data_IF_887105339606
#
_entry.id   IF_887105339606
#
_cell.length_a   1.000
_cell.length_b   1.000
_cell.length_c   1.000
_cell.angle_alpha   90.00
_cell.angle_beta   90.00
_cell.angle_gamma   90.00
#
_symmetry.space_group_name_H-M   'P 1'
#
loop_
_entity.id
_entity.type
_entity.pdbx_description
1 polymer ?
#
# COMPACT_ATOMS: atom_id res chain seq x y z
N UNK A 1 -14.05 14.09 -18.32
CA UNK A 1 -13.26 14.42 -16.96
C UNK A 1 -13.24 13.55 -15.74
N UNK A 2 -12.23 13.11 -15.39
CA UNK A 2 -12.06 12.30 -14.26
C UNK A 2 -12.39 13.31 -13.04
N UNK A 3 -13.20 12.07 -12.48
CA UNK A 3 -13.44 12.97 -10.44
C UNK A 3 -12.70 13.17 -9.67
N UNK A 4 -11.44 12.38 -9.33
CA UNK A 4 -10.43 12.27 -8.71
C UNK A 4 -9.18 11.65 -9.37
N UNK A 5 -8.31 12.94 -10.15
CA UNK A 5 -7.08 13.10 -10.96
C UNK A 5 -6.29 12.35 -10.03
N UNK A 6 -5.19 12.06 -10.85
CA UNK A 6 -4.19 11.22 -10.27
C UNK A 6 -3.08 12.63 -9.50
N UNK A 7 -2.82 12.43 -8.18
CA UNK A 7 -2.05 12.96 -7.58
C UNK A 7 -0.65 13.37 -7.79
N UNK A 8 -0.05 13.03 -8.89
CA UNK A 8 1.37 12.89 -9.05
C UNK A 8 2.29 11.94 -8.75
N UNK A 9 3.29 12.34 -8.53
CA UNK A 9 4.60 11.72 -8.16
C UNK A 9 4.15 10.77 -7.22
N UNK A 10 4.35 9.50 -7.38
CA UNK A 10 4.11 8.19 -5.85
C UNK A 10 5.59 7.41 -5.58
N UNK A 11 5.85 7.27 -4.26
CA UNK A 11 7.20 6.05 -3.95
C UNK A 11 6.83 5.28 -4.77
N UNK A 12 7.96 4.45 -5.87
CA UNK A 12 7.58 3.93 -6.69
C UNK A 12 7.36 2.29 -6.35
N UNK A 13 8.13 2.14 -5.09
CA UNK A 13 7.54 0.46 -3.99
C UNK A 13 6.41 0.55 -4.05
N UNK A 14 5.42 1.79 -3.70
CA UNK A 14 4.36 1.51 -3.15
C UNK A 14 3.47 0.78 -4.42
N UNK A 15 3.24 1.17 -5.42
CA UNK A 15 3.06 0.46 -6.65
C UNK A 15 2.95 -0.89 -6.93
N UNK A 16 3.70 -1.81 -6.26
CA UNK A 16 4.01 -2.82 -6.24
C UNK A 16 2.63 -3.23 -5.46
N UNK A 17 2.14 -2.76 -4.91
CA UNK A 17 1.06 -3.01 -4.06
C UNK A 17 -0.47 -2.50 -4.40
N UNK A 18 -0.37 -1.68 -5.13
CA UNK A 18 -1.93 -1.13 -5.99
C UNK A 18 -2.28 -1.81 -7.11
N UNK A 19 -3.46 -1.88 -7.25
CA UNK A 19 -4.02 -2.68 -8.46
C UNK A 19 -4.01 -1.37 -9.32
N UNK A 20 -4.81 -2.22 -11.10
CA UNK A 20 -5.09 -0.90 -11.74
C UNK A 20 -6.25 0.27 -11.88
N UNK A 21 -7.06 -0.53 -10.39
CA UNK A 21 -8.37 0.42 -9.90
C UNK A 21 -8.14 1.53 -8.85
N UNK A 22 -6.31 1.80 -8.31
CA UNK A 22 -6.26 2.55 -7.09
C UNK A 22 -6.76 3.95 -7.84
N UNK A 23 -7.08 4.43 -6.43
CA UNK A 23 -7.38 6.08 -6.45
C UNK A 23 -6.50 7.14 -5.67
N UNK A 24 -5.39 7.34 -5.86
CA UNK A 24 -4.34 7.93 -5.71
C UNK A 24 -4.23 9.22 -6.39
N UNK A 25 -4.95 10.26 -5.12
CA UNK A 25 -5.62 11.68 -5.78
C UNK A 25 -4.91 12.83 -4.73
N UNK A 26 -4.62 13.94 -5.02
CA UNK A 26 -4.56 14.92 -4.33
C UNK A 26 -5.32 16.35 -4.50
N UNK A 27 -6.24 16.75 -3.97
CA UNK A 27 -7.38 17.63 -4.44
C UNK A 27 -7.67 18.60 -3.15
N UNK A 28 -7.35 19.68 -3.23
CA UNK A 28 -8.96 20.70 -2.51
C UNK A 28 -10.09 20.76 -1.85
N UNK A 29 -10.16 20.27 -0.51
CA UNK A 29 -11.06 19.95 0.35
C UNK A 29 -12.35 20.72 0.17
N UNK A 30 -12.64 20.77 -0.71
CA UNK A 30 -14.40 21.32 -0.65
C UNK A 30 -15.21 20.54 -0.61
N UNK A 31 -16.66 20.89 -0.39
CA UNK A 31 -17.83 19.80 0.00
C UNK A 31 -18.06 18.84 -0.89
N UNK A 32 -18.18 19.51 -2.55
CA UNK A 32 -17.79 18.44 -3.92
C UNK A 32 -16.91 17.83 -4.02
N UNK A 33 -15.83 17.84 -3.74
CA UNK A 33 -14.74 16.88 -3.91
C UNK A 33 -15.05 15.48 -2.79
N UNK A 34 -15.20 16.09 -1.53
CA UNK A 34 -15.86 14.85 -0.19
C UNK A 34 -17.09 14.42 -0.38
N UNK A 35 -17.79 14.53 -0.98
CA UNK A 35 -19.23 14.06 -1.52
C UNK A 35 -18.29 12.85 -2.96
N UNK A 36 -17.73 13.70 -3.39
CA UNK A 36 -17.15 12.62 -4.90
C UNK A 36 -16.36 11.67 -3.83
N UNK A 37 -15.38 11.68 -2.90
CA UNK A 37 -14.66 10.96 -2.51
C UNK A 37 -15.51 10.19 -1.20
N UNK A 38 -16.66 10.18 -0.70
CA UNK A 38 -16.96 9.92 -0.14
C UNK A 38 -18.24 8.46 -0.58
N UNK A 39 -18.95 8.86 -1.95
CA UNK A 39 -19.12 8.43 -3.14
C UNK A 39 -18.45 7.15 -3.64
N UNK A 40 -17.30 7.52 -3.93
CA UNK A 40 -16.22 6.36 -4.39
C UNK A 40 -15.51 5.23 -3.34
N UNK A 41 -15.26 5.77 -2.12
CA UNK A 41 -15.49 4.65 -1.12
C UNK A 41 -16.33 3.77 -0.99
N UNK A 42 -17.76 4.62 -1.06
CA UNK A 42 -18.67 3.31 -0.41
C UNK A 42 -18.66 2.81 -2.29
N UNK A 43 -18.80 2.85 -3.31
CA UNK A 43 -18.65 2.26 -4.31
C UNK A 43 -17.65 1.18 -4.07
N UNK A 44 -16.24 1.35 -3.78
CA UNK A 44 -14.93 0.69 -3.80
C UNK A 44 -15.37 -0.76 -2.80
N UNK A 45 -15.98 -0.14 -1.28
CA UNK A 45 -15.93 -0.55 -0.56
C UNK A 45 -17.25 -2.28 -1.05
N UNK A 46 -18.66 -1.85 -1.68
CA UNK A 46 -19.55 -2.53 -2.15
C UNK A 46 -18.52 -3.24 -3.29
N UNK A 47 -17.76 -3.16 -3.84
CA UNK A 47 -17.20 -3.57 -5.19
C UNK A 47 -16.29 -4.84 -3.89
N UNK A 48 -15.67 -4.62 -2.92
CA UNK A 48 -15.18 -5.56 -2.43
C UNK A 48 -15.66 -6.56 -1.64
N UNK A 49 -17.10 -5.96 -1.20
CA UNK A 49 -18.15 -6.90 -0.25
C UNK A 49 -18.35 -7.90 -1.65
N UNK A 50 -18.52 -7.45 -3.24
CA UNK A 50 -19.14 -8.57 -3.82
C UNK A 50 -17.84 -9.58 -4.05
N UNK A 51 -17.07 -9.34 -3.96
CA UNK A 51 -15.94 -10.38 -4.04
C UNK A 51 -15.38 -11.11 -2.81
N UNK A 52 -15.72 -10.77 -2.11
CA UNK A 52 -16.20 -11.31 -0.52
C UNK A 52 -16.87 -12.20 -1.00
N UNK A 53 -17.97 -11.90 -1.34
CA UNK A 53 -19.34 -12.55 -1.17
C UNK A 53 -19.09 -14.02 -2.41
N UNK A 54 -18.05 -13.98 -3.45
CA UNK A 54 -17.98 -14.58 -4.42
C UNK A 54 -16.61 -15.56 -4.28
N UNK A 55 -15.78 -14.78 -2.84
CA UNK A 55 -14.47 -15.64 -2.69
C UNK A 55 -14.68 -17.30 -1.99
N UNK A 56 -14.18 -18.38 -2.44
CA UNK A 56 -14.25 -19.52 -2.23
C UNK A 56 -12.79 -20.14 -1.29
N UNK A 57 -13.15 -20.71 -0.33
CA UNK A 57 -11.93 -20.89 0.47
C UNK A 57 -11.38 -22.04 -0.09
N UNK A 58 -9.59 -21.58 -0.04
CA UNK A 58 -8.80 -22.15 -0.92
C UNK A 58 -8.07 -23.11 0.22
N UNK A 59 -8.16 -24.39 -0.67
CA UNK A 59 -7.97 -26.11 -0.06
C UNK A 59 -6.67 -26.18 -0.08
N UNK A 60 -5.84 -25.92 -1.19
CA UNK A 60 -4.57 -26.27 -1.71
C UNK A 60 -3.45 -25.97 -0.51
N UNK A 61 -2.89 -26.53 0.21
CA UNK A 61 -2.20 -25.89 1.54
C UNK A 61 -0.79 -25.38 0.78
N UNK A 62 -0.01 -25.23 -0.22
CA UNK A 62 0.74 -24.66 -1.06
C UNK A 62 0.16 -23.19 -1.32
N UNK A 63 -0.59 -23.25 -1.77
CA UNK A 63 -1.69 -21.84 -2.19
C UNK A 63 -1.69 -21.31 -0.98
N UNK A 64 -2.35 -21.27 -0.34
CA UNK A 64 -2.64 -20.96 1.13
C UNK A 64 -1.74 -20.49 2.12
N UNK A 65 0.00 -21.33 1.99
CA UNK A 65 1.38 -20.33 2.04
C UNK A 65 1.67 -19.72 1.31
N UNK A 66 1.50 -19.46 0.38
CA UNK A 66 1.36 -18.63 -0.80
C UNK A 66 1.07 -17.25 -0.40
N UNK A 67 -0.58 -17.40 -0.14
CA UNK A 67 -1.39 -16.47 0.34
C UNK A 67 -1.15 -15.87 1.53
N UNK A 68 -0.88 -16.44 2.97
CA UNK A 68 -0.01 -16.05 3.80
C UNK A 68 1.37 -15.33 3.84
N UNK A 69 2.26 -15.88 3.15
CA UNK A 69 3.61 -15.39 2.73
C UNK A 69 3.06 -13.60 1.93
N UNK A 70 2.61 -13.84 0.87
CA UNK A 70 2.04 -12.23 0.71
C UNK A 70 1.45 -11.57 1.43
N UNK A 71 -0.01 -12.02 2.17
CA UNK A 71 -0.22 -10.58 3.23
C UNK A 71 1.05 -10.47 4.09
N UNK A 72 1.49 -11.31 5.08
CA UNK A 72 2.76 -11.26 5.84
C UNK A 72 3.75 -10.27 4.91
N UNK A 73 3.82 -9.76 3.64
CA UNK A 73 4.86 -9.29 2.83
C UNK A 73 4.23 -8.16 2.80
N UNK A 74 3.24 -8.04 3.01
CA UNK A 74 2.28 -6.68 2.43
C UNK A 74 2.21 -5.86 3.69
N UNK A 75 1.83 -6.72 5.22
CA UNK A 75 2.17 -6.14 6.35
C UNK A 75 3.31 -5.63 6.85
N UNK A 76 4.44 -6.65 6.76
CA UNK A 76 5.98 -5.66 6.67
C UNK A 76 6.06 -4.64 6.33
N UNK A 77 6.05 -4.37 4.93
CA UNK A 77 5.98 -3.62 4.46
C UNK A 77 5.32 -2.60 5.11
N UNK A 78 3.95 -2.56 4.99
CA UNK A 78 3.23 -1.35 5.52
C UNK A 78 3.44 -0.50 6.71
N UNK A 79 4.35 -1.87 7.95
CA UNK A 79 4.25 -1.66 9.36
C UNK A 79 6.01 -0.31 9.06
N UNK A 80 6.86 -1.00 8.36
CA UNK A 80 7.91 0.06 8.50
C UNK A 80 7.93 0.87 7.68
N UNK A 81 6.86 1.48 6.11
CA UNK A 81 7.00 1.97 5.44
C UNK A 81 5.73 3.74 5.51
N UNK A 82 4.81 3.12 6.18
CA UNK A 82 3.95 3.66 5.67
C UNK A 82 3.99 5.25 6.28
N UNK A 83 3.30 5.91 5.36
CA UNK A 83 3.69 7.47 5.12
C UNK A 83 3.16 8.39 6.57
N UNK A 84 1.86 7.80 7.50
CA UNK A 84 1.15 7.85 8.85
C UNK A 84 2.08 8.08 9.54
N UNK A 85 3.21 6.93 9.72
CA UNK A 85 3.44 6.61 10.91
C UNK A 85 4.10 7.91 11.66
N UNK A 86 5.00 8.89 11.22
CA UNK A 86 5.71 9.75 12.06
C UNK A 86 4.90 10.72 12.58
N UNK A 87 3.57 11.25 11.97
CA UNK A 87 2.65 11.73 12.70
C UNK A 87 2.30 10.62 13.64
N UNK A 88 1.58 9.79 13.40
CA UNK A 88 1.12 8.94 14.86
C UNK A 88 2.59 9.29 16.23
N UNK A 89 3.70 8.88 15.64
CA UNK A 89 5.02 9.01 16.51
C UNK A 89 4.67 10.51 17.11
N UNK A 90 4.10 11.78 16.43
CA UNK A 90 3.97 12.88 17.04
C UNK A 90 3.14 13.12 17.85
N UNK A 91 1.78 12.18 17.39
CA UNK A 91 0.58 12.57 18.52
C UNK A 91 0.79 11.49 19.74
N UNK A 92 0.81 10.72 19.49
CA UNK A 92 0.95 9.58 20.88
C UNK A 92 2.76 8.99 21.10
N UNK A 93 3.94 9.51 20.59
CA UNK A 93 4.79 9.28 20.91
C UNK A 93 5.70 7.69 20.41
N UNK A 94 6.46 7.31 20.26
CA UNK A 94 7.35 6.47 19.62
C UNK A 94 6.68 4.92 20.26
N UNK A 95 6.59 4.76 21.12
CA UNK A 95 6.61 3.74 21.37
C UNK A 95 4.88 2.98 21.17
N UNK A 96 3.80 3.80 21.50
CA UNK A 96 2.76 3.96 21.86
C UNK A 96 2.45 4.02 20.30
N UNK A 97 2.66 4.73 19.38
CA UNK A 97 2.59 4.94 18.08
C UNK A 97 3.43 3.38 16.87
N UNK A 98 4.19 2.62 17.54
CA UNK A 98 4.21 1.25 17.39
C UNK A 98 4.02 0.00 17.62
N UNK A 99 2.89 0.71 18.81
CA UNK A 99 1.57 -0.84 19.16
C UNK A 99 0.93 -0.65 18.47
N UNK A 100 0.36 0.58 18.04
CA UNK A 100 -0.26 0.66 17.44
C UNK A 100 -0.45 0.20 15.80
N UNK A 101 1.09 0.56 15.42
CA UNK A 101 1.15 0.04 14.19
C UNK A 101 1.31 -1.45 13.66
N UNK A 102 2.28 -1.98 14.84
CA UNK A 102 2.21 -3.61 14.98
C UNK A 102 1.20 -4.70 15.05
N UNK A 103 0.54 -3.98 16.36
CA UNK A 103 -0.57 -4.53 16.98
C UNK A 103 -2.23 -4.52 16.63
N UNK A 104 -2.38 -2.90 16.29
CA UNK A 104 -3.62 -2.83 15.64
C UNK A 104 -3.62 -2.91 14.07
N UNK A 105 -2.90 -1.54 13.34
CA UNK A 105 -3.06 -1.42 11.51
C UNK A 105 -2.68 -2.51 11.46
N UNK A 106 -1.63 -3.14 11.71
CA UNK A 106 -1.11 -4.44 10.47
C UNK A 106 -0.95 -4.86 11.72
N UNK A 107 -1.40 -6.04 12.40
CA UNK A 107 -1.83 -6.98 13.08
C UNK A 107 -1.84 -8.10 11.95
N UNK A 108 -0.88 -8.94 12.34
CA UNK A 108 -0.35 -10.27 11.49
C UNK A 108 0.77 -9.67 11.09
N UNK A 109 1.58 -8.95 11.14
CA UNK A 109 3.06 -9.10 10.72
C UNK A 109 3.71 -9.70 11.44
N UNK A 110 3.35 -9.66 12.99
CA UNK A 110 4.38 -10.89 14.12
C UNK A 110 4.17 -12.16 13.77
N UNK A 111 2.90 -12.72 13.47
CA UNK A 111 2.14 -14.10 13.27
C UNK A 111 2.05 -14.84 12.04
N UNK A 112 2.07 -14.24 10.95
CA UNK A 112 1.58 -14.90 9.75
C UNK A 112 3.11 -15.10 9.30
N UNK A 113 4.48 -14.71 10.04
CA UNK A 113 5.04 -15.37 9.08
C UNK A 113 6.81 -15.13 9.91
N UNK A 114 7.78 -15.32 9.56
CA UNK A 114 8.99 -14.92 10.67
C UNK A 114 9.86 -14.42 9.42
N UNK A 115 9.67 -13.85 8.66
CA UNK A 115 10.58 -12.69 7.86
C UNK A 115 10.67 -11.82 8.05
N UNK A 116 11.73 -11.12 8.32
CA UNK A 116 12.45 -9.30 8.30
C UNK A 116 12.02 -8.72 7.60
N UNK A 117 11.66 -7.12 7.59
CA UNK A 117 11.52 -6.63 6.53
C UNK A 117 12.96 -6.45 5.29
N UNK A 118 13.80 -6.54 5.61
CA UNK A 118 14.76 -6.99 5.18
C UNK A 118 15.11 -8.28 4.67
N UNK A 119 14.31 -9.24 4.51
CA UNK A 119 14.40 -10.45 3.81
C UNK A 119 13.38 -10.45 2.58
N UNK A 120 12.50 -9.49 2.46
CA UNK A 120 11.66 -9.23 1.55
C UNK A 120 11.76 -7.78 0.79
N UNK A 121 12.58 -7.42 1.73
CA UNK A 121 13.28 -5.38 0.90
C UNK A 121 14.75 -5.88 0.53
N UNK A 122 15.35 -6.61 0.57
CA UNK A 122 17.07 -6.48 1.04
C UNK A 122 17.61 -4.90 0.34
N UNK A 123 16.60 -4.73 -0.62
CA UNK A 123 17.18 -3.16 -1.34
C UNK A 123 17.50 -2.19 -0.30
N UNK A 124 17.26 -2.44 0.97
CA UNK A 124 16.85 -1.20 1.90
C UNK A 124 17.82 -1.63 2.98
N UNK A 125 18.76 -2.64 2.50
CA UNK A 125 19.87 -2.68 4.21
C UNK A 125 21.05 -1.60 3.90
N UNK A 126 20.75 -1.42 4.52
CA UNK A 126 22.85 -0.62 5.03
C UNK A 126 23.61 -1.93 5.59
N UNK A 127 24.82 -1.24 5.01
CA UNK A 127 26.12 -1.77 5.81
C UNK A 127 26.29 -2.30 6.94
N UNK A 128 25.53 -1.45 8.32
CA UNK A 128 25.65 -1.94 9.29
C UNK A 128 24.27 -2.85 9.90
N UNK A 129 23.80 -3.80 8.65
CA UNK A 129 22.73 -4.37 9.16
C UNK A 129 21.65 -3.96 9.31
N UNK A 130 21.01 -2.12 9.23
CA UNK A 130 19.86 -1.68 9.85
C UNK A 130 19.37 -1.27 8.43
N UNK A 131 18.02 -1.06 8.69
CA UNK A 131 16.81 -0.64 7.61
C UNK A 131 17.18 1.00 7.06
N UNK A 132 17.38 0.89 6.02
CA UNK A 132 17.70 2.35 5.32
C UNK A 132 16.30 3.61 6.34
N UNK A 133 16.53 4.66 6.50
CA UNK A 133 15.40 5.26 6.96
C UNK A 133 14.87 5.98 5.60
N UNK A 134 14.95 6.07 4.47
CA UNK A 134 14.75 6.75 3.48
C UNK A 134 13.36 6.03 3.10
N UNK A 135 12.18 6.41 2.57
CA UNK A 135 10.58 5.59 2.30
C UNK A 135 10.96 5.05 0.81
N UNK A 136 11.85 5.23 0.17
CA UNK A 136 12.16 5.22 -1.10
C UNK A 136 13.50 4.85 -1.77
N UNK A 137 14.20 3.37 -2.05
CA UNK A 137 14.97 3.42 -2.65
C UNK A 137 15.63 4.08 -4.20
N UNK A 138 14.02 3.83 -4.30
CA UNK A 138 14.33 4.46 -6.33
C UNK A 138 13.92 5.67 -6.16
N UNK A 139 12.97 6.59 -5.31
CA UNK A 139 12.58 7.55 -5.50
C UNK A 139 10.96 7.59 -5.84
N UNK A 140 10.36 9.22 -6.05
CA UNK A 140 9.21 9.18 -6.31
C UNK A 140 9.22 9.23 -8.22
N UNK A 141 8.23 8.39 -8.63
CA UNK A 141 7.98 8.70 -9.86
C UNK A 141 6.44 8.68 -10.20
N UNK A 142 6.31 8.15 -11.60
CA UNK A 142 4.92 7.96 -11.84
C UNK A 142 4.07 9.23 -11.96
N UNK A 143 4.31 10.35 -12.84
CA UNK A 143 3.80 11.59 -12.82
C UNK A 143 2.29 11.67 -13.34
N UNK A 144 1.90 10.85 -13.99
CA UNK A 144 0.86 10.09 -14.75
C UNK A 144 0.69 9.06 -14.19
N UNK A 145 -0.71 8.62 -14.38
CA UNK A 145 -1.37 7.12 -13.83
C UNK A 145 -0.72 6.19 -14.64
N UNK A 146 0.14 5.07 -14.28
CA UNK A 146 0.54 4.08 -14.76
C UNK A 146 -0.36 3.04 -15.35
N UNK A 147 -1.28 3.04 -15.50
CA UNK A 147 -2.46 1.98 -15.89
C UNK A 147 -2.92 2.86 -16.96
N UNK A 148 -3.63 2.25 -18.57
CA UNK A 148 -4.33 2.63 -19.23
C UNK A 148 -5.96 2.81 -19.10
N UNK A 149 -6.93 2.78 -19.57
CA UNK A 149 -8.38 3.08 -19.59
C UNK A 149 -9.03 1.67 -19.26
N UNK A 150 -7.78 0.25 -19.78
CA UNK A 150 -7.99 -1.13 -19.73
C UNK A 150 -7.72 -1.46 -18.68
N UNK A 151 -6.61 -0.99 -17.84
CA UNK A 151 -5.94 -1.14 -16.93
C UNK A 151 -4.62 -2.25 -17.04
N UNK A 152 -4.28 -1.84 -18.57
CA UNK A 152 -2.78 -2.22 -18.56
C UNK A 152 -1.89 -1.47 -17.85
N UNK A 153 -0.39 -1.90 -17.40
CA UNK A 153 0.15 -1.18 -16.91
C UNK A 153 1.27 -0.74 -18.10
N UNK A 154 1.57 0.94 -17.78
CA UNK A 154 2.38 1.56 -18.96
C UNK A 154 3.25 1.98 -18.50
N UNK A 155 3.85 2.30 -17.23
CA UNK A 155 4.13 3.26 -16.21
C UNK A 155 6.01 2.80 -16.96
N UNK A 156 6.45 2.33 -17.96
CA UNK A 156 7.73 2.37 -18.46
C UNK A 156 7.85 2.84 -20.02
N UNK A 157 6.84 3.03 -20.52
CA UNK A 157 6.21 3.03 -22.27
C UNK A 157 6.87 5.10 -22.27
N UNK A 158 7.09 5.87 -21.14
CA UNK A 158 7.53 7.30 -21.36
C UNK A 158 8.95 7.34 -21.32
N UNK A 159 9.68 6.64 -21.21
CA UNK A 159 11.39 5.98 -21.19
C UNK A 159 11.81 6.36 -22.58
N UNK A 160 10.91 6.25 -23.65
CA UNK A 160 11.94 5.86 -24.44
C UNK A 160 11.64 7.59 -25.31
#
# INVERSE_FOLDING_TARGET
>A
MQLLPWGGKITSESLRFFSPIVIWTIFEPTERNHHVLYSALMDYYKAWLQLTDQAAEENNKTKVVRNREAQHRYLTWRAEKDPGFPLLKKLIGESYAKDLVTEFLFEGVHSLGSKSFLDYFPEYARDDGTVNKKRSMIGKSFEARPWDATGEFIGGKDAE
#
